data_IF_919580554442
#
_entry.id   IF_919580554442
#
_cell.length_a   1.000
_cell.length_b   1.000
_cell.length_c   1.000
_cell.angle_alpha   90.00
_cell.angle_beta   90.00
_cell.angle_gamma   90.00
#
_symmetry.space_group_name_H-M   'P 1'
#
loop_
_entity.id
_entity.type
_entity.pdbx_description
1 polymer ?
#
# COMPACT_ATOMS: atom_id res chain seq x y z
N UNK A 1 25.11 -13.40 -15.06
CA UNK A 1 25.13 -12.97 -14.52
C UNK A 1 25.68 -13.80 -13.65
N UNK A 2 26.04 -13.84 -13.03
CA UNK A 2 25.47 -13.86 -12.61
C UNK A 2 27.10 -14.51 -12.17
N UNK A 3 27.25 -15.51 -11.49
CA UNK A 3 27.83 -15.79 -11.58
C UNK A 3 28.26 -16.50 -10.94
N UNK A 4 28.58 -17.58 -10.51
CA UNK A 4 29.23 -18.45 -9.77
C UNK A 4 28.67 -19.85 -9.94
N UNK A 5 29.15 -20.41 -9.50
CA UNK A 5 28.19 -21.95 -8.94
C UNK A 5 27.30 -21.68 -8.33
N UNK A 6 27.68 -21.16 -7.64
CA UNK A 6 26.50 -20.64 -6.48
C UNK A 6 25.87 -19.61 -7.34
N UNK A 7 26.60 -18.56 -8.16
CA UNK A 7 25.77 -17.48 -9.07
C UNK A 7 25.14 -18.37 -10.05
N UNK A 8 25.66 -19.24 -11.21
CA UNK A 8 24.62 -20.15 -11.37
C UNK A 8 23.52 -20.75 -11.31
N UNK A 9 23.91 -21.87 -9.68
CA UNK A 9 22.43 -21.72 -9.54
C UNK A 9 21.63 -20.86 -9.40
N UNK A 10 22.29 -19.61 -8.60
CA UNK A 10 21.77 -18.52 -8.09
C UNK A 10 20.88 -18.23 -8.81
N UNK A 11 21.32 -17.81 -10.35
CA UNK A 11 21.23 -17.37 -11.64
C UNK A 11 19.79 -18.19 -12.01
N UNK A 12 20.06 -19.39 -12.27
CA UNK A 12 19.40 -20.75 -12.71
C UNK A 12 17.67 -20.37 -11.79
N UNK A 13 17.65 -20.61 -9.87
CA UNK A 13 16.83 -19.85 -9.21
C UNK A 13 16.19 -18.78 -9.14
N UNK A 14 17.20 -17.84 -9.25
CA UNK A 14 16.62 -16.63 -8.90
C UNK A 14 16.16 -15.76 -10.22
N UNK A 15 16.70 -16.39 -11.49
CA UNK A 15 15.45 -15.42 -12.46
C UNK A 15 14.31 -15.51 -12.09
N UNK A 16 13.61 -16.51 -11.64
CA UNK A 16 11.81 -16.77 -11.27
C UNK A 16 11.70 -15.72 -9.86
N UNK A 17 12.53 -16.02 -9.19
CA UNK A 17 12.49 -15.16 -7.74
C UNK A 17 12.40 -14.28 -7.83
N UNK A 18 13.41 -13.82 -8.35
CA UNK A 18 13.46 -11.77 -9.63
C UNK A 18 12.90 -11.21 -9.60
N UNK A 19 12.13 -12.12 -10.51
CA UNK A 19 10.74 -11.56 -11.35
C UNK A 19 9.65 -11.85 -10.87
N UNK A 20 9.61 -12.91 -9.53
CA UNK A 20 8.30 -12.67 -8.89
C UNK A 20 8.69 -11.55 -7.88
N UNK A 21 9.50 -11.12 -7.52
CA UNK A 21 9.64 -10.43 -6.38
C UNK A 21 10.03 -8.80 -6.86
N UNK A 22 9.43 -8.49 -8.25
CA UNK A 22 9.94 -7.30 -9.24
C UNK A 22 8.58 -7.30 -9.22
N UNK A 23 7.73 -8.33 -9.55
CA UNK A 23 6.42 -8.55 -10.15
C UNK A 23 5.41 -7.83 -8.63
N UNK A 24 6.34 -7.96 -7.62
CA UNK A 24 5.21 -7.93 -6.31
C UNK A 24 5.64 -6.41 -6.47
N UNK A 25 6.69 -6.23 -6.40
CA UNK A 25 7.41 -4.44 -6.32
C UNK A 25 6.59 -3.78 -6.74
N UNK A 26 6.46 -4.20 -8.43
CA UNK A 26 5.63 -3.63 -9.81
C UNK A 26 4.01 -3.12 -9.05
N UNK A 27 3.80 -4.41 -8.44
CA UNK A 27 2.26 -4.48 -8.07
C UNK A 27 1.99 -3.63 -7.03
N UNK A 28 2.57 -3.60 -6.02
CA UNK A 28 2.51 -2.28 -4.95
C UNK A 28 2.68 -0.93 -5.18
N UNK A 29 3.73 -0.71 -6.18
CA UNK A 29 4.04 0.35 -6.82
C UNK A 29 2.79 1.10 -7.52
N UNK A 30 2.35 -0.23 -8.36
CA UNK A 30 1.18 0.37 -9.13
C UNK A 30 -0.20 0.73 -8.35
N UNK A 31 -0.38 0.27 -7.02
CA UNK A 31 -1.27 0.30 -6.23
C UNK A 31 -1.20 1.43 -5.55
N UNK A 32 -0.20 1.99 -4.82
CA UNK A 32 -0.07 3.15 -3.94
C UNK A 32 -0.42 4.55 -5.23
N UNK A 33 0.66 4.23 -6.76
CA UNK A 33 0.19 5.45 -7.63
C UNK A 33 -1.32 5.47 -8.37
N UNK A 34 -2.09 4.59 -8.01
CA UNK A 34 -3.14 4.57 -8.09
C UNK A 34 -4.59 5.16 -7.39
N UNK A 35 -3.98 5.74 -6.23
CA UNK A 35 -4.93 6.40 -5.01
C UNK A 35 -5.27 7.53 -6.18
N UNK A 36 -6.50 8.04 -5.89
CA UNK A 36 -7.43 9.43 -6.32
C UNK A 36 -8.43 9.72 -5.65
N UNK A 37 -8.28 10.79 -4.92
CA UNK A 37 -9.32 11.09 -3.79
C UNK A 37 -10.52 11.39 -4.12
N UNK A 38 -10.85 10.92 -5.75
CA UNK A 38 -12.45 11.08 -6.20
C UNK A 38 -12.54 10.05 -6.71
N UNK A 39 -11.69 8.83 -6.36
CA UNK A 39 -12.46 7.11 -6.67
C UNK A 39 -13.74 6.90 -5.60
N UNK A 40 -14.58 6.66 -6.29
CA UNK A 40 -15.71 6.35 -5.38
C UNK A 40 -15.56 5.17 -5.04
N UNK A 41 -14.53 4.21 -5.77
CA UNK A 41 -14.51 2.83 -5.17
C UNK A 41 -13.50 2.56 -4.03
N UNK A 42 -12.51 3.64 -3.53
CA UNK A 42 -11.92 3.91 -2.61
C UNK A 42 -11.87 3.03 -1.39
N UNK A 43 -13.09 2.95 -0.78
CA UNK A 43 -13.50 1.82 0.47
C UNK A 43 -13.51 0.37 -0.19
N UNK A 44 -13.47 -0.29 -0.88
CA UNK A 44 -13.77 -1.73 -1.67
C UNK A 44 -12.39 -1.98 -1.83
N UNK A 45 -11.46 -0.90 -2.57
CA UNK A 45 -10.25 -0.96 -3.00
C UNK A 45 -8.94 -1.29 -1.75
N UNK A 46 -9.55 -0.29 -0.59
CA UNK A 46 -8.88 -0.75 0.65
C UNK A 46 -9.40 -1.67 1.47
N UNK A 47 -10.26 -2.19 1.25
CA UNK A 47 -11.10 -3.53 1.54
C UNK A 47 -10.38 -4.57 1.11
N UNK A 48 -10.12 -4.80 -0.07
CA UNK A 48 -9.62 -5.72 -1.04
C UNK A 48 -8.22 -6.15 -0.45
N UNK A 49 -7.29 -4.49 -0.31
CA UNK A 49 -6.10 -4.39 -0.47
C UNK A 49 -5.96 -4.97 1.15
N UNK A 50 -6.67 -5.07 2.09
CA UNK A 50 -6.47 -5.24 3.27
C UNK A 50 -6.24 -6.90 3.50
N UNK A 51 -6.98 -7.74 2.42
CA UNK A 51 -7.08 -8.79 2.33
C UNK A 51 -6.05 -9.73 1.59
N UNK A 52 -5.30 -8.75 0.49
CA UNK A 52 -4.15 -8.82 -0.40
C UNK A 52 -3.09 -8.81 -0.10
N UNK A 53 -2.48 -10.41 -0.07
CA UNK A 53 -1.32 -10.68 1.09
C UNK A 53 -0.04 -9.65 0.15
N UNK A 54 -0.07 -9.71 -1.01
CA UNK A 54 1.02 -8.35 -1.62
C UNK A 54 0.10 -7.04 -1.25
N UNK A 55 -0.48 -6.57 -0.71
CA UNK A 55 -1.12 -5.17 -0.49
C UNK A 55 -1.24 -4.48 0.86
N UNK A 56 -1.42 -5.89 1.92
CA UNK A 56 -1.92 -5.89 3.31
C UNK A 56 -1.05 -5.09 3.99
N UNK A 57 0.65 -5.53 3.85
CA UNK A 57 1.64 -4.25 4.83
C UNK A 57 1.87 -3.17 4.29
N UNK A 58 1.36 -2.35 3.51
CA UNK A 58 1.43 -0.99 2.66
C UNK A 58 0.96 0.12 4.16
N UNK A 59 1.62 1.04 4.36
CA UNK A 59 1.13 1.98 5.09
C UNK A 59 0.48 2.75 4.77
N UNK A 60 -1.06 2.73 5.34
CA UNK A 60 -2.54 4.22 5.16
C UNK A 60 -1.87 5.21 4.40
N UNK A 61 -1.17 5.56 5.39
CA UNK A 61 -0.77 6.92 5.20
C UNK A 61 0.16 7.10 4.14
N UNK A 62 1.30 6.41 3.90
CA UNK A 62 1.92 6.45 2.45
C UNK A 62 0.75 6.49 1.15
N UNK A 63 -0.08 5.50 0.97
CA UNK A 63 -0.90 5.25 0.00
C UNK A 63 -2.09 5.92 -0.61
N UNK A 64 -2.48 7.14 0.89
CA UNK A 64 -3.23 8.10 0.64
C UNK A 64 -2.40 9.49 0.06
N UNK A 65 -1.12 9.57 1.13
CA UNK A 65 -0.06 10.79 0.85
C UNK A 65 0.32 10.89 -0.39
N UNK A 66 0.65 9.67 -0.85
CA UNK A 66 2.14 9.66 -1.91
C UNK A 66 2.03 10.40 -3.02
N UNK A 67 0.68 10.68 -3.74
CA UNK A 67 0.72 12.15 -4.33
C UNK A 67 0.42 13.63 -3.98
N UNK A 68 0.31 13.40 -3.16
CA UNK A 68 0.38 15.11 -2.67
C UNK A 68 -1.20 15.81 -2.44
N UNK A 69 -1.91 14.78 -2.91
CA UNK A 69 -3.44 15.42 -2.79
C UNK A 69 -4.19 15.46 -1.85
N UNK A 70 -3.32 14.94 -0.95
CA UNK A 70 -3.68 14.67 0.70
C UNK A 70 -2.62 14.57 1.29
N UNK A 71 -2.49 16.04 2.48
CA UNK A 71 -1.08 16.53 2.89
C UNK A 71 -0.81 15.25 3.96
N UNK A 72 0.81 15.44 4.23
CA UNK A 72 1.24 14.19 4.88
C UNK A 72 0.89 14.62 6.59
N UNK A 73 0.82 15.71 6.98
CA UNK A 73 0.45 16.26 7.99
C UNK A 73 -0.80 16.15 8.46
N UNK A 74 -1.65 17.21 7.83
CA UNK A 74 -3.07 16.56 8.03
C UNK A 74 -3.87 15.06 8.13
N UNK A 75 -3.16 14.30 7.46
CA UNK A 75 -3.58 13.06 7.14
C UNK A 75 -3.14 12.14 8.67
N UNK A 76 -1.84 12.20 8.94
CA UNK A 76 -0.95 12.09 10.02
C UNK A 76 -2.20 12.23 11.48
N UNK A 77 -2.53 13.70 11.12
CA UNK A 77 -3.05 14.22 12.41
C UNK A 77 -4.74 13.63 12.23
N UNK A 78 -5.21 13.60 11.68
CA UNK A 78 -6.99 12.46 11.02
C UNK A 78 -6.55 11.52 11.52
N UNK A 79 -5.17 10.70 11.30
CA UNK A 79 -4.92 9.39 11.57
C UNK A 79 -5.05 8.93 13.24
N UNK A 80 -4.56 10.31 14.00
CA UNK A 80 -4.37 10.36 15.70
C UNK A 80 -6.12 10.11 16.27
N UNK A 81 -6.60 11.14 15.13
CA UNK A 81 -8.18 10.87 15.85
C UNK A 81 -9.14 10.01 16.12
N UNK A 82 -8.71 8.80 15.24
CA UNK A 82 -8.99 7.32 15.07
C UNK A 82 -8.17 6.30 15.77
N UNK A 83 -6.66 6.59 16.62
CA UNK A 83 -6.06 6.19 17.33
C UNK A 83 -4.99 5.17 16.63
N UNK A 84 -5.12 5.98 15.12
CA UNK A 84 -3.82 5.29 14.53
C UNK A 84 -2.98 6.15 13.99
N UNK A 85 -2.20 6.07 13.14
CA UNK A 85 -0.62 6.50 12.86
C UNK A 85 -0.33 6.22 12.07
N UNK A 86 1.25 7.23 11.49
CA UNK A 86 1.97 6.57 10.53
C UNK A 86 2.42 5.29 10.13
N UNK A 87 2.47 4.51 11.22
CA UNK A 87 2.76 3.62 10.78
C UNK A 87 1.97 2.16 10.74
N UNK A 88 0.77 2.55 10.85
CA UNK A 88 -0.64 2.03 10.51
C UNK A 88 -0.60 1.36 9.23
N UNK A 89 -0.60 -0.27 9.06
CA UNK A 89 -0.79 -1.03 7.54
C UNK A 89 -1.79 -1.18 7.38
N UNK A 90 -2.48 -1.43 6.03
CA UNK A 90 -3.85 -1.51 5.86
C UNK A 90 -4.56 -2.85 6.36
N UNK A 91 -3.35 -3.59 6.81
CA UNK A 91 -4.36 -4.99 7.31
C UNK A 91 -4.58 -4.54 8.46
N UNK A 92 -4.01 -3.19 9.36
CA UNK A 92 -4.40 -3.14 10.57
C UNK A 92 -5.63 -2.41 10.40
N UNK A 93 -6.32 -2.32 9.32
CA UNK A 93 -7.71 -1.26 9.17
C UNK A 93 -8.85 -2.00 9.78
N UNK A 94 -9.55 -1.81 10.38
CA UNK A 94 -11.03 -2.28 10.02
C UNK A 94 -12.02 -1.77 9.97
N UNK A 95 -13.15 -2.35 9.23
CA UNK A 95 -14.37 -1.26 8.49
C UNK A 95 -14.41 0.04 8.83
N UNK A 96 -14.88 0.05 10.07
CA UNK A 96 -15.02 1.75 10.84
C UNK A 96 -13.77 2.24 10.31
N UNK A 97 -12.84 1.92 10.66
CA UNK A 97 -11.57 3.11 10.26
C UNK A 97 -11.52 3.16 8.49
N UNK A 98 -11.72 2.47 8.26
CA UNK A 98 -11.99 2.49 6.60
C UNK A 98 -13.06 3.75 6.17
N UNK A 99 -14.52 3.20 6.79
CA UNK A 99 -15.10 4.34 6.56
C UNK A 99 -14.47 5.38 7.03
N UNK A 100 -14.12 5.62 8.21
CA UNK A 100 -13.77 6.91 8.69
C UNK A 100 -12.71 7.44 7.63
N UNK A 101 -11.47 6.76 6.45
CA UNK A 101 -10.48 7.74 6.51
C UNK A 101 -11.73 8.20 5.25
N UNK A 102 -12.35 7.19 3.92
CA UNK A 102 -12.95 7.11 2.99
C UNK A 102 -13.86 8.58 3.17
N UNK A 103 -14.72 9.10 4.30
CA UNK A 103 -15.44 10.25 5.21
C UNK A 103 -14.23 11.33 5.06
N UNK A 104 -12.93 11.37 5.43
CA UNK A 104 -11.81 12.11 5.81
C UNK A 104 -11.46 12.53 4.32
N UNK A 105 -11.41 11.90 3.57
CA UNK A 105 -10.90 12.36 2.15
C UNK A 105 -12.07 13.27 1.27
N UNK A 106 -13.13 12.49 1.42
CA UNK A 106 -14.58 13.17 1.06
C UNK A 106 -14.58 14.38 1.02
N UNK A 107 -14.55 14.87 2.35
CA UNK A 107 -14.52 15.74 2.83
C UNK A 107 -13.46 17.39 3.18
N UNK A 108 -12.31 16.98 2.43
CA UNK A 108 -10.75 17.61 1.96
C UNK A 108 -11.11 18.75 0.91
#
# INVERSE_FOLDING_TARGET
MVQNLLMQYWITMNDKQLSNILDIKNYRKSFIESFDKNDIELQNKLINASKDINLQSIRIHKFITHNGNVGKVSFARFLSTINLDEQTRIMELNISNIEDIVNFIENI
#
